data_IF_597092119649
#
_entry.id   IF_597092119649
#
_cell.length_a   1.000
_cell.length_b   1.000
_cell.length_c   1.000
_cell.angle_alpha   90.00
_cell.angle_beta   90.00
_cell.angle_gamma   90.00
#
_symmetry.space_group_name_H-M   'P 1'
#
loop_
_entity.id
_entity.type
_entity.pdbx_description
1 polymer ?
#
# COMPACT_ATOMS: atom_id res chain seq x y z
N UNK A 1 29.95 -73.53 -4.82
CA UNK A 1 29.02 -72.99 -5.47
C UNK A 1 29.44 -71.45 -6.23
N UNK A 2 30.27 -71.63 -6.78
CA UNK A 2 29.40 -70.90 -7.79
C UNK A 2 29.06 -69.85 -8.30
N UNK A 3 29.40 -68.57 -9.08
CA UNK A 3 30.54 -68.28 -9.89
C UNK A 3 30.13 -66.73 -10.13
N UNK A 4 31.51 -66.25 -10.60
CA UNK A 4 32.09 -65.62 -11.73
C UNK A 4 31.35 -64.93 -12.61
N UNK A 5 31.34 -64.04 -13.32
CA UNK A 5 31.33 -63.24 -14.46
C UNK A 5 29.96 -61.90 -14.93
N UNK A 6 30.31 -61.07 -15.03
CA UNK A 6 30.58 -60.37 -16.59
C UNK A 6 30.36 -58.75 -16.55
N UNK A 7 31.55 -58.94 -17.86
CA UNK A 7 32.32 -57.73 -17.91
C UNK A 7 31.90 -57.06 -19.51
N UNK A 8 31.73 -55.67 -19.42
CA UNK A 8 31.25 -54.94 -20.75
C UNK A 8 31.91 -53.45 -20.75
N UNK A 9 33.15 -53.47 -21.49
CA UNK A 9 33.86 -52.10 -21.56
C UNK A 9 33.46 -52.22 -23.36
N UNK A 10 33.06 -50.35 -23.24
CA UNK A 10 33.12 -49.71 -25.02
C UNK A 10 33.38 -48.28 -24.28
N UNK A 11 34.22 -47.66 -24.33
CA UNK A 11 34.63 -46.85 -25.87
C UNK A 11 34.20 -45.30 -26.49
N UNK A 12 34.85 -44.71 -26.31
CA UNK A 12 35.64 -43.27 -26.82
C UNK A 12 34.31 -42.65 -28.25
N UNK A 13 33.85 -41.49 -28.28
CA UNK A 13 33.35 -40.47 -29.44
C UNK A 13 33.52 -39.26 -29.26
N UNK A 14 34.10 -38.16 -29.49
CA UNK A 14 34.21 -37.06 -29.96
C UNK A 14 33.33 -37.00 -31.48
N UNK A 15 32.33 -35.78 -31.26
CA UNK A 15 32.61 -34.44 -32.41
C UNK A 15 31.76 -34.02 -32.08
N UNK A 16 32.05 -32.95 -32.87
CA UNK A 16 31.46 -31.48 -32.67
C UNK A 16 29.99 -31.15 -33.34
N UNK A 17 29.09 -30.39 -33.09
CA UNK A 17 28.33 -29.60 -33.91
C UNK A 17 27.63 -28.35 -33.30
N UNK A 18 28.49 -26.89 -33.89
CA UNK A 18 28.11 -25.84 -33.54
C UNK A 18 27.03 -25.36 -34.01
N UNK A 19 26.13 -25.00 -33.29
CA UNK A 19 24.77 -23.85 -33.65
C UNK A 19 25.20 -22.83 -32.23
N UNK A 20 25.77 -21.74 -32.91
CA UNK A 20 25.86 -20.42 -32.21
C UNK A 20 24.18 -19.72 -31.58
N UNK A 21 24.03 -19.27 -30.91
CA UNK A 21 23.62 -17.57 -30.91
C UNK A 21 24.30 -16.48 -30.04
N UNK A 22 24.68 -15.64 -30.95
CA UNK A 22 24.80 -14.51 -30.63
C UNK A 22 24.29 -13.78 -29.43
N UNK A 23 25.05 -13.63 -28.87
CA UNK A 23 25.22 -12.48 -27.56
C UNK A 23 24.21 -11.21 -27.43
N UNK A 24 23.24 -11.05 -27.03
CA UNK A 24 23.22 -9.99 -26.63
C UNK A 24 22.83 -9.51 -25.39
N UNK A 25 23.61 -8.31 -24.61
CA UNK A 25 23.66 -7.91 -23.64
C UNK A 25 22.43 -7.83 -22.98
N UNK A 26 22.77 -8.12 -21.65
CA UNK A 26 21.96 -7.68 -20.49
C UNK A 26 21.88 -6.33 -19.95
N UNK A 27 20.54 -5.64 -20.27
CA UNK A 27 20.23 -4.40 -20.02
C UNK A 27 18.92 -5.01 -19.47
N UNK A 28 18.60 -5.05 -18.41
CA UNK A 28 17.19 -5.11 -17.64
C UNK A 28 17.43 -5.73 -16.07
N UNK A 29 17.22 -4.40 -15.73
CA UNK A 29 16.63 -4.75 -14.18
C UNK A 29 16.69 -3.06 -13.74
N UNK A 30 15.94 -2.03 -13.74
CA UNK A 30 15.66 -0.84 -12.80
C UNK A 30 14.13 -0.28 -12.58
N UNK A 31 13.45 -0.14 -13.97
CA UNK A 31 12.05 0.59 -13.44
C UNK A 31 10.90 0.03 -14.44
N UNK A 32 10.36 -0.64 -13.27
CA UNK A 32 8.84 -0.41 -13.57
C UNK A 32 8.22 -1.07 -12.00
N UNK A 33 7.91 -0.71 -11.32
CA UNK A 33 6.91 -0.90 -10.20
C UNK A 33 5.36 -0.27 -10.71
N UNK A 34 4.40 -0.70 -10.76
CA UNK A 34 3.39 -0.37 -11.00
C UNK A 34 2.76 -0.29 -12.45
N UNK A 35 2.64 -1.55 -13.15
CA UNK A 35 1.89 -1.80 -14.02
C UNK A 35 2.67 -3.20 -14.36
N UNK A 36 1.11 -4.66 -14.41
CA UNK A 36 1.75 -5.91 -14.78
C UNK A 36 2.77 -6.18 -15.56
N UNK A 37 3.93 -6.13 -16.09
CA UNK A 37 5.04 -6.06 -17.40
C UNK A 37 5.64 -7.19 -17.09
N UNK A 38 5.22 -8.36 -16.55
CA UNK A 38 6.80 -9.50 -16.12
C UNK A 38 7.59 -9.10 -17.00
N UNK A 39 8.87 -9.15 -16.54
CA UNK A 39 10.13 -8.70 -16.80
C UNK A 39 10.83 -10.35 -17.15
N UNK A 40 9.60 -11.32 -18.26
CA UNK A 40 9.94 -11.84 -19.10
C UNK A 40 9.25 -11.78 -20.46
N UNK A 41 8.52 -10.87 -20.78
CA UNK A 41 7.96 -10.58 -22.21
C UNK A 41 8.92 -11.15 -22.93
N UNK A 42 8.33 -11.40 -23.93
CA UNK A 42 8.63 -11.16 -25.54
C UNK A 42 8.79 -9.86 -25.98
N UNK A 43 9.71 -9.18 -26.93
CA UNK A 43 9.98 -8.30 -27.75
C UNK A 43 8.50 -8.31 -28.81
N UNK A 44 8.05 -9.55 -28.72
CA UNK A 44 6.56 -8.89 -29.84
C UNK A 44 5.69 -9.19 -28.73
N UNK A 45 5.50 -9.31 -27.09
CA UNK A 45 4.50 -9.11 -25.99
C UNK A 45 4.65 -8.05 -25.79
N UNK A 46 5.95 -7.28 -25.46
CA UNK A 46 6.07 -6.28 -24.98
C UNK A 46 5.71 -4.97 -26.19
N UNK A 47 5.72 -5.54 -27.93
CA UNK A 47 4.84 -4.89 -28.90
C UNK A 47 3.63 -4.55 -28.28
N UNK A 48 3.39 -5.73 -27.88
CA UNK A 48 1.61 -5.79 -27.95
C UNK A 48 1.39 -4.82 -26.74
N UNK A 49 1.79 -3.90 -25.65
CA UNK A 49 1.75 -3.87 -24.49
C UNK A 49 1.47 -2.00 -25.36
N UNK A 50 2.74 -2.17 -25.83
CA UNK A 50 2.90 -0.59 -25.94
C UNK A 50 2.32 -0.13 -27.10
N UNK A 51 1.50 -1.22 -28.12
CA UNK A 51 1.22 -0.73 -29.67
C UNK A 51 -0.15 0.65 -29.43
N UNK A 52 -0.74 0.25 -28.26
CA UNK A 52 -2.31 0.78 -27.99
C UNK A 52 -1.56 2.40 -27.53
N UNK A 53 0.03 2.54 -27.21
CA UNK A 53 -0.36 4.00 -26.53
C UNK A 53 -0.37 4.59 -25.34
N UNK A 54 -1.47 3.86 -24.64
CA UNK A 54 -2.16 4.39 -23.36
C UNK A 54 -0.38 3.35 -22.34
N UNK A 55 -0.16 2.82 -22.56
CA UNK A 55 0.96 2.74 -21.29
C UNK A 55 2.02 3.84 -21.42
N UNK A 56 2.91 3.87 -22.71
CA UNK A 56 3.65 5.20 -23.17
C UNK A 56 3.16 6.48 -22.64
N UNK A 57 1.61 6.66 -22.60
CA UNK A 57 1.47 8.47 -21.88
C UNK A 57 1.19 7.82 -20.13
N UNK A 58 0.75 6.44 -19.68
CA UNK A 58 0.41 6.68 -18.61
C UNK A 58 2.33 6.86 -18.32
N UNK A 59 3.26 5.98 -18.69
CA UNK A 59 4.61 6.23 -18.14
C UNK A 59 4.76 7.80 -17.96
N UNK A 60 4.73 8.50 -19.24
CA UNK A 60 4.90 9.92 -19.63
C UNK A 60 4.97 10.72 -18.16
N UNK A 61 3.10 10.49 -18.15
CA UNK A 61 2.82 10.95 -16.95
C UNK A 61 2.87 10.77 -15.32
N UNK A 62 3.23 9.50 -15.35
CA UNK A 62 4.06 9.46 -14.00
C UNK A 62 5.71 9.56 -13.83
N UNK A 63 6.25 9.76 -14.80
CA UNK A 63 7.73 10.84 -14.72
C UNK A 63 7.89 11.97 -14.69
N UNK A 64 6.01 12.80 -15.11
CA UNK A 64 6.03 14.31 -14.99
C UNK A 64 4.58 14.29 -14.36
N UNK A 65 4.37 14.47 -13.06
CA UNK A 65 3.22 14.85 -12.44
C UNK A 65 2.77 16.06 -13.06
N UNK A 66 1.94 17.21 -13.91
CA UNK A 66 1.30 18.19 -14.11
C UNK A 66 1.44 18.04 -15.47
N UNK A 67 1.81 16.85 -16.41
CA UNK A 67 1.52 16.88 -17.83
C UNK A 67 0.37 16.09 -18.32
N UNK A 68 -1.15 16.87 -18.12
CA UNK A 68 -2.30 16.27 -18.63
C UNK A 68 -2.14 15.62 -19.66
N UNK A 69 -1.17 14.82 -20.23
CA UNK A 69 -1.72 13.95 -21.54
C UNK A 69 -2.98 12.81 -21.40
N UNK A 70 -4.01 13.46 -22.08
CA UNK A 70 -5.34 12.36 -22.49
C UNK A 70 -5.03 11.54 -23.36
N UNK A 71 -5.62 10.11 -22.74
CA UNK A 71 -5.58 9.12 -23.66
C UNK A 71 -6.73 9.58 -25.20
N UNK A 72 -6.04 9.57 -25.90
CA UNK A 72 -6.92 9.70 -27.53
C UNK A 72 -7.63 8.60 -28.00
N UNK A 73 -8.50 8.61 -28.34
CA UNK A 73 -9.67 7.58 -29.33
C UNK A 73 -9.20 6.41 -30.44
N UNK A 74 -7.77 6.26 -30.51
CA UNK A 74 -7.11 5.45 -31.13
C UNK A 74 -5.68 5.47 -30.94
N UNK A 75 -5.15 4.04 -30.88
CA UNK A 75 -3.96 3.56 -30.51
C UNK A 75 -2.84 4.26 -31.35
N UNK A 76 -2.82 4.65 -32.62
CA UNK A 76 -1.80 5.62 -33.29
C UNK A 76 -2.30 7.34 -32.71
N UNK A 77 -3.12 8.00 -32.23
CA UNK A 77 -3.43 9.01 -31.60
C UNK A 77 -2.63 9.13 -30.44
N UNK A 78 -2.87 7.63 -29.99
CA UNK A 78 -1.85 7.49 -28.36
C UNK A 78 -0.52 7.81 -28.66
N UNK A 79 0.13 6.70 -29.44
CA UNK A 79 1.66 6.91 -29.66
C UNK A 79 2.14 8.46 -30.38
N UNK A 80 1.32 9.23 -31.54
CA UNK A 80 1.55 10.64 -31.77
C UNK A 80 2.06 11.50 -30.94
N UNK A 81 0.72 11.70 -29.77
CA UNK A 81 0.50 12.45 -28.77
C UNK A 81 1.76 12.39 -27.77
N UNK A 82 2.20 10.55 -27.62
CA UNK A 82 3.84 10.50 -26.96
C UNK A 82 4.85 10.68 -27.52
N UNK A 83 4.83 10.85 -28.77
CA UNK A 83 5.95 11.12 -29.26
C UNK A 83 6.68 12.73 -29.44
N UNK A 84 5.15 13.79 -29.77
CA UNK A 84 5.20 15.04 -29.37
C UNK A 84 5.77 15.60 -28.27
N UNK A 85 4.91 14.44 -27.03
CA UNK A 85 5.84 14.89 -25.87
C UNK A 85 7.67 14.96 -26.03
N UNK A 86 7.46 14.08 -26.71
CA UNK A 86 9.26 13.29 -26.95
C UNK A 86 10.44 14.46 -27.13
N UNK A 87 9.70 15.22 -28.26
CA UNK A 87 9.64 16.28 -28.97
C UNK A 87 10.59 17.23 -28.20
N UNK A 88 9.12 17.85 -27.78
CA UNK A 88 9.29 19.08 -26.44
C UNK A 88 10.18 18.67 -25.14
N UNK A 89 10.72 17.10 -25.27
CA UNK A 89 11.78 16.56 -23.60
C UNK A 89 12.93 17.18 -24.57
N UNK A 90 13.33 17.41 -25.99
CA UNK A 90 13.90 17.44 -26.82
C UNK A 90 15.36 15.49 -26.31
N UNK A 91 14.38 14.50 -26.29
CA UNK A 91 14.61 13.05 -26.60
C UNK A 91 14.84 12.66 -27.60
N UNK A 92 15.43 11.99 -28.23
CA UNK A 92 15.55 10.89 -29.55
C UNK A 92 14.34 10.11 -29.59
N UNK A 93 13.41 10.42 -30.29
CA UNK A 93 11.96 9.26 -30.33
C UNK A 93 12.29 8.18 -31.13
N UNK A 94 11.39 7.15 -31.27
CA UNK A 94 11.09 6.01 -32.43
C UNK A 94 9.97 6.51 -33.04
N UNK A 95 10.11 6.16 -34.63
CA UNK A 95 9.38 6.12 -35.34
C UNK A 95 8.26 5.47 -35.23
N UNK A 96 6.60 5.71 -35.11
CA UNK A 96 5.26 4.92 -35.67
C UNK A 96 5.51 3.79 -36.18
N UNK A 97 6.26 3.29 -37.39
CA UNK A 97 6.39 2.49 -37.85
C UNK A 97 7.47 1.59 -37.34
N UNK A 98 8.34 1.86 -36.23
CA UNK A 98 8.96 0.86 -35.58
C UNK A 98 7.97 -0.02 -34.94
N UNK A 99 7.53 0.50 -33.83
CA UNK A 99 6.36 -0.17 -33.20
C UNK A 99 5.18 -0.99 -34.41
N UNK A 100 4.72 -0.73 -35.05
CA UNK A 100 4.09 -1.19 -35.93
C UNK A 100 4.65 -2.53 -36.57
N UNK A 101 6.10 -2.37 -37.37
CA UNK A 101 7.32 -3.57 -37.75
C UNK A 101 7.95 -4.15 -36.53
N UNK A 102 7.80 -3.44 -35.45
CA UNK A 102 8.09 -4.61 -34.09
C UNK A 102 9.97 -4.25 -34.11
N UNK A 103 10.31 -3.39 -34.73
CA UNK A 103 11.61 -2.97 -34.15
C UNK A 103 11.73 -2.60 -33.03
N UNK A 104 11.66 -3.18 -32.16
CA UNK A 104 11.63 -2.55 -30.78
C UNK A 104 13.09 -2.29 -29.89
N UNK A 105 13.87 -2.42 -30.93
CA UNK A 105 15.70 -1.72 -30.18
C UNK A 105 15.39 -0.41 -29.85
N UNK A 106 15.24 0.45 -30.96
CA UNK A 106 14.51 2.06 -31.06
C UNK A 106 13.84 2.45 -30.08
N UNK A 107 12.75 1.67 -29.95
CA UNK A 107 11.65 2.02 -29.04
C UNK A 107 12.04 1.87 -27.47
N UNK A 108 13.01 0.42 -27.14
CA UNK A 108 14.01 0.52 -26.07
C UNK A 108 14.51 1.37 -25.91
N UNK A 109 15.24 1.63 -26.77
CA UNK A 109 16.79 2.73 -26.49
C UNK A 109 15.65 3.99 -26.30
N UNK A 110 15.09 4.54 -26.51
CA UNK A 110 14.13 5.66 -26.63
C UNK A 110 13.44 5.84 -25.18
N UNK A 111 12.75 5.33 -24.49
CA UNK A 111 12.34 4.41 -22.98
C UNK A 111 13.23 4.82 -22.18
N UNK A 112 14.30 3.75 -22.28
CA UNK A 112 15.56 4.13 -21.59
C UNK A 112 16.05 5.23 -21.65
N UNK A 113 16.46 6.11 -22.82
CA UNK A 113 17.29 7.40 -22.72
C UNK A 113 15.93 8.27 -21.49
N UNK A 114 14.45 8.23 -22.23
CA UNK A 114 13.26 9.02 -21.25
C UNK A 114 13.62 8.57 -19.57
N UNK A 115 13.81 6.93 -19.41
CA UNK A 115 14.23 6.79 -18.11
C UNK A 115 15.38 7.56 -17.55
N UNK A 116 16.20 8.19 -17.89
CA UNK A 116 18.04 8.42 -17.58
C UNK A 116 17.65 9.65 -17.55
N UNK A 117 17.12 10.45 -18.60
CA UNK A 117 16.68 12.10 -17.85
C UNK A 117 15.78 12.52 -16.49
N UNK A 118 15.33 11.92 -16.44
CA UNK A 118 14.51 11.64 -15.53
C UNK A 118 15.11 11.19 -14.18
N UNK A 119 15.85 10.24 -14.33
CA UNK A 119 16.81 10.11 -13.24
C UNK A 119 17.83 11.09 -12.73
N UNK A 120 18.21 11.44 -14.16
CA UNK A 120 19.72 12.41 -13.76
C UNK A 120 19.40 13.80 -13.28
N UNK A 121 17.52 14.11 -13.46
CA UNK A 121 16.49 15.46 -12.71
C UNK A 121 16.42 14.97 -11.23
N UNK A 122 16.49 13.57 -11.02
CA UNK A 122 16.12 13.60 -9.47
C UNK A 122 17.41 13.33 -8.38
N UNK A 123 19.02 13.85 -9.07
CA UNK A 123 19.90 13.53 -8.30
C UNK A 123 19.87 15.01 -7.44
N UNK A 124 19.29 16.28 -8.24
CA UNK A 124 19.19 17.60 -6.98
C UNK A 124 17.80 17.52 -6.33
N UNK A 125 18.25 17.53 -5.35
CA UNK A 125 17.41 17.56 -4.34
C UNK A 125 17.12 19.12 -4.25
N UNK A 126 16.52 20.24 -4.44
CA UNK A 126 16.55 21.28 -3.32
C UNK A 126 15.86 21.46 -2.37
N UNK A 127 16.96 20.88 -1.22
CA UNK A 127 16.23 21.41 0.35
C UNK A 127 16.39 22.90 0.11
N UNK A 128 15.26 23.90 0.34
CA UNK A 128 15.49 25.45 0.29
C UNK A 128 14.26 25.96 0.47
N UNK A 129 13.68 26.43 2.01
CA UNK A 129 12.53 26.70 1.85
C UNK A 129 12.84 28.60 1.04
N UNK A 130 11.38 29.38 0.86
CA UNK A 130 10.90 30.64 0.88
C UNK A 130 9.33 30.53 0.80
N UNK A 131 8.38 30.92 1.99
CA UNK A 131 8.92 31.95 2.98
C UNK A 131 9.14 33.30 2.29
N UNK A 132 8.19 33.71 1.32
CA UNK A 132 7.63 35.50 1.30
C UNK A 132 6.30 35.02 1.45
N UNK A 133 5.35 36.02 2.16
CA UNK A 133 5.57 36.80 2.62
C UNK A 133 4.14 38.49 1.60
N UNK A 134 3.02 38.16 2.29
CA UNK A 134 2.24 39.31 1.47
C UNK A 134 1.38 39.55 3.20
N UNK A 135 2.11 40.37 3.59
CA UNK A 135 0.71 41.65 5.14
C UNK A 135 -0.12 41.92 4.86
N UNK A 136 -1.35 42.22 5.48
CA UNK A 136 -2.38 42.60 5.63
C UNK A 136 -3.60 42.16 4.90
N UNK A 137 -4.96 42.26 6.29
CA UNK A 137 -5.20 42.20 7.11
C UNK A 137 -6.75 41.60 7.45
N UNK A 138 -6.46 41.41 8.81
CA UNK A 138 -8.00 41.02 9.92
C UNK A 138 -9.42 40.72 8.92
N UNK A 139 -10.09 39.78 9.58
CA UNK A 139 -10.85 39.88 10.75
C UNK A 139 -11.80 38.41 10.52
N UNK A 140 -11.38 37.92 11.55
CA UNK A 140 -12.94 36.81 12.37
C UNK A 140 -13.02 35.61 11.72
N UNK A 141 -13.31 34.70 12.61
CA UNK A 141 -14.51 33.49 12.78
C UNK A 141 -14.26 32.15 11.76
N UNK A 142 -14.06 31.16 12.35
CA UNK A 142 -14.88 30.02 12.51
C UNK A 142 -14.82 28.98 10.94
N UNK A 143 -14.19 27.89 11.12
CA UNK A 143 -14.56 26.83 11.05
C UNK A 143 -15.51 26.46 10.01
N UNK A 144 -15.08 24.82 9.94
CA UNK A 144 -15.80 24.08 9.29
C UNK A 144 -15.17 23.81 7.30
N UNK A 145 -14.38 22.59 7.16
CA UNK A 145 -14.46 21.99 5.88
C UNK A 145 -15.99 21.54 5.66
N UNK A 146 -16.01 21.55 4.51
CA UNK A 146 -17.70 20.92 3.51
C UNK A 146 -17.01 20.13 2.84
N UNK A 147 -17.42 18.67 2.89
CA UNK A 147 -17.28 17.80 1.30
C UNK A 147 -18.92 16.88 2.11
N UNK A 148 -19.76 16.80 1.27
CA UNK A 148 -21.48 16.58 0.62
C UNK A 148 -22.03 15.46 0.90
N UNK A 149 -23.00 16.07 1.34
CA UNK A 149 -24.42 15.53 1.21
C UNK A 149 -24.23 13.88 0.66
N UNK A 150 -24.75 13.24 1.69
CA UNK A 150 -26.60 11.94 1.18
C UNK A 150 -27.06 12.56 2.21
N UNK A 151 -28.54 12.05 1.82
CA UNK A 151 -30.36 12.75 2.17
C UNK A 151 -30.34 11.42 2.90
N UNK A 152 -30.97 11.57 3.97
CA UNK A 152 -32.73 11.20 4.46
C UNK A 152 -33.53 11.81 5.47
N UNK A 153 -34.98 11.07 5.71
CA UNK A 153 -35.61 12.19 6.05
C UNK A 153 -35.90 11.88 7.50
N UNK A 154 -35.71 13.32 8.45
CA UNK A 154 -36.80 13.47 10.08
C UNK A 154 -37.61 13.48 9.85
N UNK A 155 -38.71 12.10 10.85
CA UNK A 155 -39.49 13.09 10.88
C UNK A 155 -39.69 13.05 12.42
N UNK A 156 -40.27 14.63 12.30
CA UNK A 156 -40.58 15.05 14.09
C UNK A 156 -41.97 14.79 14.20
N UNK A 157 -41.83 14.32 15.30
CA UNK A 157 -43.25 14.27 16.56
C UNK A 157 -43.31 15.28 17.69
N UNK A 158 -43.73 16.65 17.46
CA UNK A 158 -44.19 17.50 18.53
C UNK A 158 -45.29 16.47 19.75
N UNK A 159 -45.18 16.84 20.41
CA UNK A 159 -46.35 16.64 21.64
C UNK A 159 -47.26 18.21 22.27
N UNK A 160 -48.16 18.20 21.74
CA UNK A 160 -49.47 19.59 22.45
C UNK A 160 -50.32 19.09 23.05
N UNK A 161 -50.63 19.73 24.22
CA UNK A 161 -51.34 20.07 25.16
C UNK A 161 -52.29 19.83 24.75
N UNK A 162 -53.77 18.94 24.79
CA UNK A 162 -55.41 19.63 25.57
C UNK A 162 -56.14 18.09 25.86
N UNK A 163 -56.93 18.48 26.40
CA UNK A 163 -58.40 18.05 27.81
C UNK A 163 -59.77 17.91 26.55
N UNK A 164 -60.43 16.66 26.88
CA UNK A 164 -61.54 16.50 27.08
C UNK A 164 -62.39 15.41 27.29
N UNK A 165 -62.35 14.53 28.11
CA UNK A 165 -64.00 14.46 28.92
C UNK A 165 -64.88 13.65 27.56
N UNK A 166 -64.92 12.69 28.16
CA UNK A 166 -66.90 11.89 27.70
C UNK A 166 -66.87 11.05 28.40
N UNK A 167 -68.29 10.76 29.35
CA UNK A 167 -68.88 10.30 30.18
C UNK A 167 -69.46 8.88 29.64
N UNK A 168 -69.23 7.95 31.12
CA UNK A 168 -70.64 7.38 30.76
C UNK A 168 -70.92 6.80 32.84
N UNK A 169 -71.50 7.09 33.04
CA UNK A 169 -72.56 6.38 34.34
C UNK A 169 -72.91 5.33 34.93
N UNK A 170 -73.14 5.01 36.14
CA UNK A 170 -74.27 4.26 36.44
C UNK A 170 -74.95 4.74 37.44
N UNK A 171 -76.13 5.01 37.63
CA UNK A 171 -77.54 4.68 38.89
C UNK A 171 -77.77 4.89 40.04
N UNK A 172 -78.50 6.29 39.64
CA UNK A 172 -79.85 5.98 41.17
C UNK A 172 -79.35 5.56 42.30
N UNK A 173 -79.64 6.01 44.07
CA UNK A 173 -80.40 6.12 44.81
C UNK A 173 -80.54 7.37 45.47
N UNK A 174 -81.99 7.48 45.87
CA UNK A 174 -82.48 8.55 46.78
C UNK A 174 -83.46 7.91 47.27
N UNK A 175 -84.08 8.39 48.65
CA UNK A 175 -84.00 9.31 49.47
C UNK A 175 -84.29 8.56 50.72
N UNK A 176 -83.43 9.25 52.02
CA UNK A 176 -84.47 9.65 53.06
C UNK A 176 -84.05 10.81 54.31
N UNK A 177 -84.22 11.77 54.82
CA UNK A 177 -83.81 12.82 54.93
C UNK A 177 -84.03 12.20 56.92
N UNK A 178 -82.65 12.17 57.73
CA UNK A 178 -82.99 12.53 59.13
C UNK A 178 -81.59 13.42 59.59
N UNK A 179 -81.74 14.11 60.57
CA UNK A 179 -80.69 14.51 61.99
C UNK A 179 -79.94 15.78 61.18
N UNK A 180 -80.40 17.14 62.09
CA UNK A 180 -79.61 18.25 62.29
C UNK A 180 -78.18 17.64 63.31
N UNK A 181 -77.38 17.22 63.10
CA UNK A 181 -76.24 16.82 63.98
C UNK A 181 -75.21 17.12 63.38
N UNK A 182 -74.73 17.41 62.39
CA UNK A 182 -73.60 17.61 61.43
C UNK A 182 -73.34 18.48 61.17
N UNK A 183 -72.81 19.54 62.53
CA UNK A 183 -71.58 20.35 62.27
C UNK A 183 -70.51 20.17 63.11
N UNK A 184 -70.72 19.17 64.54
CA UNK A 184 -69.51 18.46 65.53
C UNK A 184 -68.70 17.58 65.43
N UNK A 185 -69.27 16.72 64.34
CA UNK A 185 -69.08 15.35 63.90
C UNK A 185 -67.68 15.55 62.44
N UNK A 186 -67.91 16.62 61.43
CA UNK A 186 -67.33 16.78 60.52
C UNK A 186 -65.89 17.29 60.61
N UNK A 187 -65.41 18.04 62.01
CA UNK A 187 -64.25 18.23 62.03
C UNK A 187 -63.31 17.41 62.81
N UNK A 188 -63.74 16.35 63.18
CA UNK A 188 -63.11 15.45 63.48
C UNK A 188 -62.64 14.42 62.66
N UNK A 189 -63.20 13.93 61.44
CA UNK A 189 -62.67 13.49 60.47
C UNK A 189 -61.23 14.25 59.49
N UNK A 190 -61.69 15.79 59.63
CA UNK A 190 -60.12 16.03 59.08
C UNK A 190 -58.75 15.85 59.64
N UNK A 191 -59.18 15.31 61.09
CA UNK A 191 -58.11 15.06 61.59
C UNK A 191 -57.75 13.15 62.50
N UNK A 192 -59.03 13.12 62.04
CA UNK A 192 -58.71 11.27 61.85
C UNK A 192 -58.15 10.48 60.49
N UNK A 193 -57.54 11.12 59.80
CA UNK A 193 -56.74 10.85 58.72
C UNK A 193 -55.41 10.42 59.25
N UNK A 194 -55.54 9.47 60.84
CA UNK A 194 -54.66 8.66 61.11
C UNK A 194 -54.14 8.03 60.13
N UNK A 195 -53.07 7.52 59.39
CA UNK A 195 -52.28 6.97 57.94
C UNK A 195 -52.61 7.53 56.50
N UNK A 196 -53.09 8.58 56.64
CA UNK A 196 -53.16 9.06 55.32
C UNK A 196 -52.65 9.81 54.42
N UNK A 197 -51.74 9.52 53.08
CA UNK A 197 -51.08 10.39 52.67
C UNK A 197 -51.28 11.69 52.78
N UNK A 198 -51.26 13.13 53.54
CA UNK A 198 -51.28 14.53 53.09
C UNK A 198 -51.30 15.45 51.70
N UNK A 199 -49.99 14.70 50.94
CA UNK A 199 -50.25 14.83 49.62
C UNK A 199 -51.36 14.64 48.59
N UNK A 200 -52.04 13.77 49.38
CA UNK A 200 -53.76 13.89 48.03
C UNK A 200 -54.25 14.80 48.32
N UNK A 201 -54.55 15.66 49.50
CA UNK A 201 -54.84 16.79 49.10
C UNK A 201 -54.94 18.08 48.31
N UNK A 202 -56.53 17.98 47.56
CA UNK A 202 -56.22 19.27 46.66
C UNK A 202 -55.86 20.22 47.09
N UNK A 203 -55.50 21.62 46.33
CA UNK A 203 -55.24 22.61 46.84
C UNK A 203 -56.49 23.27 46.91
N UNK A 204 -57.81 23.26 46.41
CA UNK A 204 -58.76 23.97 46.87
C UNK A 204 -58.97 24.03 48.40
N UNK A 205 -59.27 22.28 48.63
CA UNK A 205 -59.36 21.64 50.07
C UNK A 205 -58.24 22.30 51.00
N UNK A 206 -56.74 22.90 50.85
CA UNK A 206 -56.28 23.30 51.55
C UNK A 206 -56.56 24.14 52.05
N UNK A 207 -56.87 24.77 50.89
CA UNK A 207 -57.06 26.86 50.68
C UNK A 207 -58.56 26.87 51.91
N UNK A 208 -59.22 26.19 51.74
CA UNK A 208 -60.31 26.12 52.63
C UNK A 208 -59.96 25.85 54.14
N UNK A 209 -59.42 24.81 54.77
CA UNK A 209 -58.53 24.89 55.94
C UNK A 209 -58.22 25.97 56.50
N UNK A 210 -56.73 26.63 55.73
CA UNK A 210 -56.21 27.59 55.77
C UNK A 210 -56.98 29.16 56.09
N UNK A 211 -58.44 29.36 54.91
CA UNK A 211 -59.61 30.45 55.25
C UNK A 211 -60.40 30.49 56.42
N UNK A 212 -60.56 29.12 56.79
CA UNK A 212 -61.40 28.98 58.22
C UNK A 212 -60.93 29.02 59.49
N UNK A 213 -61.19 29.31 60.66
CA UNK A 213 -60.36 29.58 62.16
C UNK A 213 -60.89 28.40 63.18
N UNK A 214 -60.54 27.17 61.81
CA UNK A 214 -60.39 25.64 62.06
C UNK A 214 -59.21 25.52 62.98
N UNK A 215 -57.98 26.00 62.69
CA UNK A 215 -56.71 25.85 63.23
C UNK A 215 -56.43 26.09 64.54
N UNK A 216 -57.02 27.67 64.92
CA UNK A 216 -57.11 28.07 66.08
C UNK A 216 -57.86 27.46 67.53
N UNK A 217 -58.86 26.31 67.06
CA UNK A 217 -59.61 25.98 67.99
C UNK A 217 -59.20 24.24 68.21
N UNK A 218 -58.46 23.97 67.45
CA UNK A 218 -58.14 22.60 67.07
C UNK A 218 -57.78 22.08 68.45
N UNK A 219 -57.96 20.85 69.00
CA UNK A 219 -56.84 20.06 70.19
C UNK A 219 -55.37 20.07 69.24
N UNK A 220 -54.79 20.29 70.31
CA UNK A 220 -53.01 20.11 70.37
C UNK A 220 -53.04 18.86 69.87
N UNK A 221 -53.18 17.97 70.27
CA UNK A 221 -53.17 16.75 69.81
C UNK A 221 -53.27 16.08 68.30
N UNK A 222 -54.24 16.85 67.65
CA UNK A 222 -54.63 16.72 66.49
C UNK A 222 -54.09 17.34 65.41
N UNK A 223 -53.34 18.30 66.35
CA UNK A 223 -52.56 19.76 65.09
C UNK A 223 -51.13 18.57 65.02
N UNK A 224 -50.81 18.24 66.01
CA UNK A 224 -49.33 17.39 66.25
C UNK A 224 -49.31 16.30 65.51
N UNK A 225 -50.33 15.64 65.45
CA UNK A 225 -51.02 14.34 64.94
C UNK A 225 -49.92 14.68 62.69
N UNK A 226 -51.17 15.89 62.49
CA UNK A 226 -50.76 16.54 61.06
C UNK A 226 -49.62 16.95 60.89
N UNK A 227 -48.77 17.51 61.81
CA UNK A 227 -46.96 17.93 61.72
C UNK A 227 -46.22 16.99 61.69
N UNK A 228 -46.62 15.91 62.04
CA UNK A 228 -45.56 14.50 62.45
C UNK A 228 -46.26 14.08 61.00
N UNK A 229 -47.67 13.69 60.66
CA UNK A 229 -47.93 13.07 59.37
C UNK A 229 -46.97 13.68 58.43
N UNK A 230 -47.24 15.11 58.55
CA UNK A 230 -46.11 16.02 57.40
C UNK A 230 -44.72 16.28 56.55
N UNK A 231 -44.03 16.07 58.21
CA UNK A 231 -42.63 15.49 58.93
C UNK A 231 -42.07 14.14 58.06
N UNK A 232 -43.29 12.91 58.74
CA UNK A 232 -42.47 11.34 58.32
C UNK A 232 -43.29 11.84 56.67
N UNK A 233 -44.02 11.75 55.73
CA UNK A 233 -44.04 12.14 54.15
C UNK A 233 -43.26 12.96 54.06
N UNK A 234 -42.28 14.07 54.24
CA UNK A 234 -40.88 14.84 53.89
C UNK A 234 -39.87 13.75 54.11
N UNK A 235 -39.88 12.79 55.08
CA UNK A 235 -38.62 12.10 55.34
C UNK A 235 -38.84 11.01 54.45
N UNK A 236 -40.27 10.58 54.26
CA UNK A 236 -40.32 9.38 53.32
C UNK A 236 -39.72 9.52 51.34
N UNK A 237 -40.79 10.87 51.61
CA UNK A 237 -39.98 11.19 50.17
C UNK A 237 -38.52 11.31 49.67
N UNK A 238 -37.29 11.87 51.08
CA UNK A 238 -36.56 12.19 50.57
C UNK A 238 -35.48 10.93 50.88
N UNK A 239 -35.61 9.94 51.61
CA UNK A 239 -35.43 8.82 51.82
C UNK A 239 -35.28 7.96 50.62
N UNK A 240 -36.37 7.90 49.56
CA UNK A 240 -36.74 7.36 48.43
C UNK A 240 -36.00 8.31 47.42
N UNK A 241 -35.96 9.24 47.03
CA UNK A 241 -36.01 10.32 46.23
C UNK A 241 -33.96 10.34 45.75
N UNK A 242 -33.47 10.65 47.03
CA UNK A 242 -31.88 11.03 47.01
C UNK A 242 -31.47 9.78 46.42
N UNK A 243 -31.68 8.36 47.06
CA UNK A 243 -30.81 7.15 46.55
C UNK A 243 -31.55 6.58 45.23
N UNK A 244 -32.80 7.12 44.50
CA UNK A 244 -33.13 6.74 43.28
C UNK A 244 -32.77 7.33 42.61
N UNK A 245 -32.33 8.61 42.69
CA UNK A 245 -31.28 9.85 41.38
C UNK A 245 -30.69 9.68 41.66
N UNK A 246 -29.45 9.19 42.36
CA UNK A 246 -28.05 8.64 42.78
C UNK A 246 -28.06 8.00 41.55
N UNK A 247 -28.93 6.59 42.21
CA UNK A 247 -29.01 4.48 41.33
C UNK A 247 -29.01 5.41 39.77
N UNK A 248 -29.82 6.41 39.56
CA UNK A 248 -30.72 6.38 38.01
C UNK A 248 -29.18 7.24 37.32
N UNK A 249 -28.26 8.37 38.27
CA UNK A 249 -27.16 8.80 37.56
C UNK A 249 -25.81 8.30 37.09
N UNK A 250 -26.01 7.09 38.37
CA UNK A 250 -24.54 6.17 38.44
C UNK A 250 -25.23 4.88 36.80
N UNK A 251 -26.38 4.76 36.65
CA UNK A 251 -26.43 3.84 35.74
C UNK A 251 -26.59 4.60 34.26
N UNK A 252 -26.96 5.99 34.35
CA UNK A 252 -26.56 6.15 32.89
C UNK A 252 -24.92 6.63 32.67
N UNK A 253 -24.50 7.12 33.64
CA UNK A 253 -22.89 6.45 33.95
C UNK A 253 -22.00 5.80 33.32
N UNK A 254 -22.85 4.41 34.08
CA UNK A 254 -22.75 3.02 33.56
C UNK A 254 -22.73 3.01 32.07
N UNK A 255 -24.22 3.07 31.63
CA UNK A 255 -24.45 3.10 30.05
C UNK A 255 -23.29 3.65 29.42
N UNK A 256 -22.79 4.93 29.51
CA UNK A 256 -22.18 6.44 28.99
C UNK A 256 -20.82 5.25 28.54
N UNK A 257 -20.26 5.01 29.57
CA UNK A 257 -18.79 4.12 29.51
C UNK A 257 -18.89 3.10 29.15
N UNK A 258 -20.02 2.01 28.99
CA UNK A 258 -19.88 0.57 27.98
C UNK A 258 -19.95 1.21 26.83
N UNK A 259 -20.80 2.20 26.80
CA UNK A 259 -20.76 3.11 24.94
C UNK A 259 -19.56 2.97 24.65
N UNK A 260 -18.85 3.97 25.25
CA UNK A 260 -17.26 4.32 24.92
C UNK A 260 -16.51 3.11 24.69
N UNK A 261 -16.43 2.02 25.75
CA UNK A 261 -15.43 1.01 25.96
C UNK A 261 -15.97 0.26 24.35
N UNK A 262 -17.04 0.06 23.91
CA UNK A 262 -17.65 -0.45 22.89
C UNK A 262 -17.04 0.30 21.67
N UNK A 263 -16.97 1.60 21.39
CA UNK A 263 -16.63 1.76 20.41
C UNK A 263 -15.13 1.62 20.98
N UNK A 264 -14.47 2.14 21.37
CA UNK A 264 -13.10 1.76 21.90
C UNK A 264 -12.34 0.12 21.28
N UNK A 265 -13.18 -0.66 21.78
CA UNK A 265 -12.97 -2.01 20.95
C UNK A 265 -13.09 -2.26 19.88
N UNK A 266 -14.21 -1.98 19.23
CA UNK A 266 -14.33 -1.64 17.43
C UNK A 266 -13.14 -0.81 17.22
N UNK A 267 -12.76 0.00 17.22
CA UNK A 267 -11.75 1.13 16.56
C UNK A 267 -10.29 0.04 17.05
N UNK A 268 -10.05 -0.66 18.51
CA UNK A 268 -8.78 -1.58 18.15
C UNK A 268 -9.30 -2.71 17.68
N UNK A 269 -10.08 -3.35 17.29
CA UNK A 269 -10.56 -4.41 16.65
C UNK A 269 -10.08 -3.85 14.49
N UNK A 270 -10.48 -2.83 14.82
CA UNK A 270 -10.10 -2.10 12.87
C UNK A 270 -8.83 -2.60 12.78
N UNK A 271 -7.92 -1.66 13.78
CA UNK A 271 -6.52 -1.67 13.79
C UNK A 271 -5.78 -2.87 13.67
N UNK A 272 -6.49 -3.84 14.51
CA UNK A 272 -5.70 -5.40 14.60
C UNK A 272 -6.06 -5.83 13.28
N UNK A 273 -7.23 -5.56 12.52
CA UNK A 273 -7.13 -6.03 11.17
C UNK A 273 -6.21 -5.38 10.22
N UNK A 274 -5.90 -3.98 10.35
CA UNK A 274 -5.40 -4.05 9.25
C UNK A 274 -3.82 -4.15 9.78
N UNK A 275 -3.26 -4.42 10.82
CA UNK A 275 -2.02 -4.69 11.28
C UNK A 275 -1.59 -5.98 10.75
N UNK A 276 -3.02 -7.46 11.19
CA UNK A 276 -2.57 -8.29 10.52
C UNK A 276 -2.73 -8.50 8.83
N UNK A 277 -3.39 -7.78 7.96
CA UNK A 277 -3.05 -7.51 6.64
C UNK A 277 -2.30 -6.89 6.31
N UNK A 278 -1.15 -5.66 6.76
CA UNK A 278 -0.02 -5.86 6.49
C UNK A 278 1.16 -6.18 6.79
N UNK A 279 0.68 -7.14 7.59
CA UNK A 279 1.81 -8.14 8.42
C UNK A 279 2.03 -9.34 7.10
N UNK A 280 0.70 -9.86 6.89
CA UNK A 280 0.49 -10.58 5.63
C UNK A 280 1.39 -10.31 4.20
N UNK A 281 1.20 -8.91 3.86
CA UNK A 281 1.80 -8.31 3.30
C UNK A 281 3.48 -8.59 3.27
N UNK A 282 3.71 -7.92 4.13
CA UNK A 282 4.99 -7.55 4.62
C UNK A 282 5.73 -9.19 4.74
N UNK A 283 5.34 -9.69 4.63
CA UNK A 283 5.48 -11.35 4.89
C UNK A 283 5.34 -12.12 3.41
N UNK A 284 4.44 -11.46 2.47
CA UNK A 284 4.18 -11.79 1.29
C UNK A 284 3.97 -13.55 0.86
N UNK A 285 4.39 -13.63 -0.42
CA UNK A 285 3.76 -15.10 -0.63
C UNK A 285 4.91 -15.88 -0.40
N UNK A 286 5.12 -16.80 0.77
CA UNK A 286 5.95 -17.72 1.48
C UNK A 286 6.87 -18.18 0.54
N UNK A 287 6.30 -18.76 -0.80
CA UNK A 287 6.95 -19.38 -2.15
C UNK A 287 7.82 -18.62 -2.61
N UNK A 288 7.01 -17.42 -3.32
CA UNK A 288 7.86 -16.49 -3.80
C UNK A 288 9.16 -16.34 -3.60
N UNK A 289 9.04 -16.25 -1.95
CA UNK A 289 10.07 -15.54 -1.11
C UNK A 289 11.26 -16.23 -1.43
N UNK A 290 11.17 -17.81 -0.66
CA UNK A 290 11.60 -19.08 -1.04
C UNK A 290 12.12 -19.21 -2.75
N UNK A 291 11.38 -18.57 -3.66
CA UNK A 291 12.25 -19.45 -5.27
C UNK A 291 13.01 -18.52 -5.60
N UNK A 292 12.83 -16.84 -4.81
CA UNK A 292 13.75 -15.48 -4.94
C UNK A 292 14.95 -15.94 -4.05
N UNK A 293 14.91 -16.27 -3.46
CA UNK A 293 15.80 -16.76 -2.17
C UNK A 293 16.86 -17.94 -3.06
N UNK A 294 16.02 -18.96 -3.05
CA UNK A 294 17.04 -20.36 -4.27
C UNK A 294 17.56 -19.47 -5.50
N UNK A 295 17.04 -19.19 -5.85
CA UNK A 295 17.35 -18.60 -7.18
C UNK A 295 18.38 -17.58 -7.10
N UNK A 296 18.82 -16.70 -6.42
CA UNK A 296 19.52 -15.70 -5.63
C UNK A 296 20.79 -16.60 -5.38
N UNK A 297 20.72 -17.64 -4.61
CA UNK A 297 21.98 -18.85 -4.42
C UNK A 297 22.28 -19.23 -5.15
N UNK A 298 21.63 -19.99 -6.26
CA UNK A 298 21.91 -20.38 -7.62
C UNK A 298 22.46 -19.34 -8.35
N UNK A 299 21.84 -18.19 -8.78
CA UNK A 299 22.82 -16.97 -9.23
C UNK A 299 24.22 -16.93 -8.57
N UNK A 300 24.23 -16.29 -7.38
CA UNK A 300 25.99 -16.43 -6.38
C UNK A 300 26.81 -17.82 -6.87
N UNK A 301 25.95 -18.88 -6.81
CA UNK A 301 27.05 -20.01 -7.04
C UNK A 301 27.42 -19.93 -8.56
N UNK A 302 26.91 -19.68 -9.39
CA UNK A 302 26.96 -19.35 -10.97
C UNK A 302 27.89 -18.14 -11.40
N UNK A 303 27.59 -16.78 -10.64
CA UNK A 303 29.25 -15.93 -10.58
C UNK A 303 30.12 -16.53 -10.31
N UNK A 304 30.50 -17.11 -8.82
CA UNK A 304 31.98 -17.39 -8.43
C UNK A 304 32.27 -18.41 -9.24
N UNK A 305 31.63 -19.63 -9.74
CA UNK A 305 31.97 -20.28 -10.99
C UNK A 305 32.10 -19.28 -12.37
N UNK A 306 31.97 -18.58 -13.19
CA UNK A 306 31.92 -18.18 -13.99
C UNK A 306 33.28 -17.21 -13.60
N UNK A 307 33.45 -16.89 -12.45
CA UNK A 307 34.97 -15.70 -11.75
C UNK A 307 35.88 -16.52 -11.98
N UNK A 308 35.68 -17.83 -11.56
CA UNK A 308 36.31 -19.00 -11.81
C UNK A 308 37.52 -19.05 -13.31
N UNK A 309 36.13 -19.47 -14.05
CA UNK A 309 36.50 -20.11 -15.12
C UNK A 309 37.16 -18.30 -16.27
N UNK A 310 36.62 -17.29 -16.06
CA UNK A 310 36.98 -16.32 -16.33
C UNK A 310 38.68 -15.98 -15.74
N UNK A 311 39.09 -16.17 -14.84
CA UNK A 311 40.65 -15.88 -14.44
C UNK A 311 41.28 -17.09 -14.85
N UNK A 312 41.26 -18.58 -15.04
CA UNK A 312 41.84 -19.59 -15.85
C UNK A 312 42.11 -19.41 -17.05
N UNK A 313 40.90 -18.74 -17.72
CA UNK A 313 40.75 -18.14 -19.45
C UNK A 313 41.74 -17.35 -19.60
N UNK A 314 41.79 -16.03 -18.60
CA UNK A 314 43.31 -15.01 -18.78
C UNK A 314 44.21 -15.72 -18.43
N UNK A 315 44.67 -16.42 -18.05
CA UNK A 315 45.88 -17.65 -17.27
C UNK A 315 46.50 -18.05 -18.91
N UNK A 316 45.32 -19.13 -19.07
CA UNK A 316 45.74 -19.46 -20.66
C UNK A 316 45.87 -18.82 -21.16
N UNK A 317 45.53 -17.55 -21.98
CA UNK A 317 45.85 -16.86 -22.96
C UNK A 317 46.96 -16.23 -22.63
N UNK A 318 47.07 -15.65 -21.62
CA UNK A 318 48.63 -15.13 -21.08
C UNK A 318 49.67 -16.03 -21.37
N UNK A 319 48.95 -17.42 -21.00
CA UNK A 319 50.43 -18.83 -21.44
C UNK A 319 50.85 -18.45 -23.20
N UNK A 320 49.37 -19.02 -23.34
CA UNK A 320 49.90 -18.80 -25.19
C UNK A 320 50.37 -17.93 -26.12
N UNK A 321 50.26 -16.01 -25.40
CA UNK A 321 50.96 -15.38 -25.95
C UNK A 321 52.30 -15.84 -25.96
N UNK A 322 52.68 -15.86 -24.43
CA UNK A 322 54.43 -16.18 -24.72
C UNK A 322 55.29 -17.42 -25.07
N UNK A 323 54.28 -18.64 -25.48
CA UNK A 323 54.53 -19.85 -26.93
C UNK A 323 54.82 -19.29 -27.71
N UNK A 324 53.73 -18.27 -28.05
CA UNK A 324 53.63 -17.58 -29.66
C UNK A 324 55.08 -17.10 -29.63
N UNK A 325 55.05 -15.71 -28.70
CA UNK A 325 56.81 -14.89 -28.71
C UNK A 325 57.73 -15.93 -28.91
N UNK A 326 57.83 -16.85 -28.31
CA UNK A 326 58.75 -17.77 -28.33
C UNK A 326 59.08 -18.33 -29.91
N UNK A 327 57.97 -19.02 -30.25
CA UNK A 327 57.43 -19.26 -31.59
C UNK A 327 58.26 -18.62 -32.61
N UNK A 328 57.76 -17.09 -32.63
CA UNK A 328 58.12 -16.18 -33.73
C UNK A 328 59.59 -15.82 -33.36
N UNK A 329 60.00 -15.85 -32.34
CA UNK A 329 61.91 -15.56 -32.30
C UNK A 329 62.45 -17.11 -32.91
N UNK A 330 62.29 -18.25 -32.31
CA UNK A 330 62.93 -19.60 -33.00
C UNK A 330 62.34 -19.51 -34.68
N UNK A 331 61.25 -18.94 -35.19
CA UNK A 331 60.85 -18.65 -36.87
C UNK A 331 61.99 -18.06 -37.67
N UNK A 332 62.41 -16.28 -36.57
CA UNK A 332 63.21 -15.62 -37.13
C UNK A 332 64.50 -16.03 -37.16
N UNK A 333 65.06 -17.16 -36.11
CA UNK A 333 66.36 -17.45 -36.13
C UNK A 333 66.64 -18.35 -37.55
N UNK A 334 65.58 -19.15 -37.33
CA UNK A 334 65.50 -20.53 -38.54
C UNK A 334 65.43 -19.74 -39.84
N UNK A 335 64.93 -19.09 -40.13
CA UNK A 335 64.95 -17.98 -40.89
C UNK A 335 65.94 -17.34 -41.30
N UNK A 336 67.04 -16.80 -40.78
CA UNK A 336 68.22 -16.00 -40.76
C UNK A 336 68.93 -17.31 -41.09
N UNK A 337 69.00 -18.51 -40.49
CA UNK A 337 70.08 -19.68 -40.66
C UNK A 337 69.82 -20.23 -42.09
N UNK A 338 68.67 -20.59 -42.32
CA UNK A 338 68.00 -21.27 -43.78
C UNK A 338 68.75 -19.91 -44.81
N UNK A 339 68.98 -18.76 -44.60
CA UNK A 339 69.03 -17.66 -45.91
C UNK A 339 70.56 -17.74 -45.64
N UNK A 340 71.68 -17.99 -44.38
CA UNK A 340 72.90 -18.08 -44.57
C UNK A 340 73.40 -19.29 -45.06
N UNK A 341 72.42 -20.67 -44.39
CA UNK A 341 72.86 -22.04 -45.91
C UNK A 341 72.44 -21.69 -47.24
N UNK A 342 71.88 -21.17 -47.58
CA UNK A 342 71.26 -20.83 -48.86
C UNK A 342 72.64 -20.04 -49.74
N UNK A 343 73.03 -19.16 -49.19
CA UNK A 343 73.96 -18.32 -49.24
C UNK A 343 75.27 -18.78 -49.49
N UNK A 344 75.80 -19.84 -48.65
CA UNK A 344 76.98 -20.82 -48.42
C UNK A 344 77.01 -21.63 -49.78
N UNK A 345 75.49 -22.57 -49.92
CA UNK A 345 75.57 -23.08 -51.02
C UNK A 345 75.55 -22.58 -52.36
N UNK A 346 74.71 -21.81 -52.21
CA UNK A 346 75.09 -20.90 -53.92
C UNK A 346 76.72 -20.53 -54.11
N UNK A 347 77.31 -19.96 -53.03
CA UNK A 347 78.50 -19.87 -52.83
C UNK A 347 79.78 -21.10 -53.43
N UNK A 348 79.42 -22.06 -52.68
CA UNK A 348 79.91 -23.69 -53.10
C UNK A 348 79.73 -24.09 -54.57
N UNK A 349 78.36 -23.67 -55.11
CA UNK A 349 77.58 -24.30 -56.38
C UNK A 349 78.83 -22.93 -57.42
N UNK A 350 79.24 -22.07 -57.10
CA UNK A 350 79.94 -21.08 -58.04
C UNK A 350 81.51 -21.67 -58.42
N UNK A 351 81.90 -21.78 -57.09
CA UNK A 351 83.56 -22.46 -56.67
C UNK A 351 83.28 -23.92 -57.43
N UNK A 352 82.31 -24.58 -57.14
CA UNK A 352 82.69 -25.93 -57.98
C UNK A 352 82.12 -25.77 -59.48
N UNK A 353 81.53 -24.54 -59.96
CA UNK A 353 81.48 -24.56 -61.56
C UNK A 353 83.03 -24.25 -61.85
N UNK A 354 83.61 -22.81 -61.42
CA UNK A 354 84.65 -22.76 -61.31
C UNK A 354 85.73 -23.91 -61.72
N UNK A 355 86.23 -24.38 -60.65
CA UNK A 355 86.95 -25.44 -60.78
C UNK A 355 86.47 -26.30 -61.74
N UNK A 356 85.39 -26.88 -61.78
CA UNK A 356 85.10 -27.53 -63.12
C UNK A 356 85.69 -27.71 -64.47
N UNK A 357 85.36 -25.81 -64.64
CA UNK A 357 86.04 -25.36 -66.05
C UNK A 357 87.02 -25.14 -65.90
N UNK A 358 87.95 -25.41 -65.27
CA UNK A 358 89.14 -25.36 -64.76
C UNK A 358 89.73 -26.82 -65.39
N UNK A 359 89.29 -27.60 -65.03
CA UNK A 359 89.77 -29.30 -64.94
C UNK A 359 89.55 -29.36 -66.56
N UNK A 360 88.04 -28.63 -67.19
CA UNK A 360 88.11 -29.18 -68.63
C UNK A 360 89.02 -28.49 -69.83
N UNK A 361 89.36 -27.41 -69.38
CA UNK A 361 90.10 -26.54 -69.92
C UNK A 361 91.81 -27.19 -69.64
N UNK A 362 91.76 -27.78 -68.79
CA UNK A 362 93.33 -29.07 -68.94
C UNK A 362 93.57 -30.05 -69.24
N UNK A 363 92.15 -30.45 -70.01
CA UNK A 363 92.02 -31.84 -70.83
C UNK A 363 91.72 -31.67 -72.11
N UNK A 364 91.85 -30.53 -72.34
CA UNK A 364 91.66 -30.28 -73.82
C UNK A 364 92.53 -29.96 -74.72
N UNK A 365 93.70 -29.35 -74.09
CA UNK A 365 95.13 -28.61 -74.21
C UNK A 365 96.75 -29.76 -74.21
N UNK A 366 96.00 -30.88 -74.34
CA UNK A 366 97.09 -32.46 -74.63
C UNK A 366 97.02 -32.53 -75.93
#
# INVERSE_FOLDING_TARGET
MSSASDHLMVQNGRANGSKVPVGSGVLESTVIRNNDIEVRASPEELRAYLIDGTILLQLLNKLRPGYACKAGSSSSENVKKFLASMDELGILKFELSDLEKGSMKNVMDCLSTLRAQFAYMGVVSPIGGNKYGSPHGDASSNGLSSSPTFREEKQKFSPDSKTQQALRSPVMTEPSAASMHHVVHKFHEVFQLKQGRYSDLSAAKISEMMKSNSLDNAPTQSLLSVVNGILDESIERKNDKIPHEIERRISTQAEHLRTQNNLLKVREEKYQSRIRVLEALASGTGEERGVVMDRLQQIKIQKSKMEEEKKTGVEHVAKLIKEQEQRDVELSDLKQELKLAKQRHELHCLQMETEAKAAKDGLEGE
#
